data_IF_619180515120
#
_entry.id   IF_619180515120
#
_cell.length_a   1.000
_cell.length_b   1.000
_cell.length_c   1.000
_cell.angle_alpha   90.00
_cell.angle_beta   90.00
_cell.angle_gamma   90.00
#
_symmetry.space_group_name_H-M   'P 1'
#
loop_
_entity.id
_entity.type
_entity.pdbx_description
1 polymer ?
#
# COMPACT_ATOMS: atom_id res chain seq x y z
N UNK A 1 12.18 -14.13 17.14
CA UNK A 1 11.26 -12.68 16.56
C UNK A 1 9.99 -12.68 16.98
N UNK A 2 9.51 -13.66 17.99
CA UNK A 2 8.14 -13.75 19.04
C UNK A 2 7.83 -11.79 19.11
N UNK A 3 8.64 -11.54 20.09
CA UNK A 3 8.29 -10.22 20.07
C UNK A 3 8.14 -9.21 19.48
N UNK A 4 8.75 -9.08 18.46
CA UNK A 4 8.79 -7.94 16.71
C UNK A 4 7.73 -8.77 16.23
N UNK A 5 7.11 -9.70 15.93
CA UNK A 5 5.90 -9.85 15.23
C UNK A 5 4.66 -9.65 16.14
N UNK A 6 4.68 -10.09 17.45
CA UNK A 6 3.69 -9.43 18.41
C UNK A 6 3.27 -7.88 18.97
N UNK A 7 4.50 -7.33 18.16
CA UNK A 7 4.81 -5.93 18.47
C UNK A 7 4.13 -5.04 17.22
N UNK A 8 4.69 -5.71 16.13
CA UNK A 8 3.96 -5.65 14.26
C UNK A 8 2.68 -6.03 14.30
N UNK A 9 2.09 -6.79 15.19
CA UNK A 9 0.30 -7.28 15.31
C UNK A 9 -0.54 -5.91 15.63
N UNK A 10 0.32 -5.78 16.65
CA UNK A 10 -0.52 -4.36 18.00
C UNK A 10 -0.29 -3.46 16.30
N UNK A 11 0.91 -3.25 16.23
CA UNK A 11 0.67 -1.92 14.90
C UNK A 11 -0.35 -2.00 14.06
N UNK A 12 -0.65 -3.28 13.12
CA UNK A 12 -1.44 -3.38 12.08
C UNK A 12 -3.09 -3.34 12.59
N UNK A 13 -3.19 -3.47 13.75
CA UNK A 13 -4.41 -3.37 14.97
C UNK A 13 -4.96 -1.60 14.81
N UNK A 14 -4.22 -0.37 14.53
CA UNK A 14 -4.43 0.46 15.09
C UNK A 14 -5.25 1.48 13.82
N UNK A 15 -6.16 1.95 14.20
CA UNK A 15 -7.17 2.81 13.64
C UNK A 15 -6.53 3.87 12.76
N UNK A 16 -6.89 3.98 11.19
CA UNK A 16 -6.65 5.34 10.55
C UNK A 16 -7.59 6.22 10.54
N UNK A 17 -7.22 7.72 11.15
CA UNK A 17 -7.85 8.85 10.86
C UNK A 17 -9.40 8.57 9.69
N UNK A 18 -10.31 9.05 10.16
CA UNK A 18 -10.99 9.31 8.77
C UNK A 18 -11.81 10.33 8.67
N UNK A 19 -12.13 10.97 7.34
CA UNK A 19 -12.23 12.17 7.03
C UNK A 19 -13.57 12.44 7.27
N UNK A 20 -14.20 13.30 7.94
CA UNK A 20 -15.53 13.37 8.39
C UNK A 20 -16.77 13.38 7.54
N UNK A 21 -16.28 14.10 6.00
CA UNK A 21 -17.42 14.21 5.23
C UNK A 21 -17.86 13.03 4.36
N UNK A 22 -16.81 12.32 3.95
CA UNK A 22 -16.74 11.05 3.20
C UNK A 22 -16.80 9.77 4.14
N UNK A 23 -16.05 9.58 5.43
CA UNK A 23 -16.35 8.69 5.94
C UNK A 23 -14.77 7.68 5.78
N UNK A 24 -14.02 8.41 4.87
CA UNK A 24 -13.10 7.24 4.25
C UNK A 24 -11.86 7.75 4.95
N UNK A 25 -10.73 6.87 5.39
CA UNK A 25 -9.43 7.57 5.56
C UNK A 25 -9.05 8.62 4.95
N UNK A 26 -8.71 9.71 5.48
CA UNK A 26 -8.27 11.29 5.32
C UNK A 26 -7.52 11.18 3.87
N UNK A 27 -6.40 10.11 4.29
CA UNK A 27 -5.36 9.87 2.92
C UNK A 27 -5.85 9.74 1.69
N UNK A 28 -7.13 9.23 1.88
CA UNK A 28 -7.59 8.65 0.42
C UNK A 28 -8.37 9.76 -0.04
N UNK A 29 -8.54 10.90 0.64
CA UNK A 29 -9.08 12.18 -0.02
C UNK A 29 -8.60 13.72 -0.11
N UNK A 30 -7.32 13.10 0.40
CA UNK A 30 -5.89 14.69 0.88
C UNK A 30 -5.93 15.56 -0.23
N UNK A 31 -6.18 16.82 -0.32
CA UNK A 31 -5.79 17.79 -1.44
C UNK A 31 -6.98 17.68 -2.04
N UNK A 32 -8.00 16.87 -2.08
CA UNK A 32 -9.14 18.07 -2.63
C UNK A 32 -10.29 17.90 -2.06
N UNK A 33 -10.91 19.06 -3.13
CA UNK A 33 -11.70 20.07 -3.10
C UNK A 33 -12.85 19.46 -2.83
N UNK A 34 -14.31 20.00 -2.09
CA UNK A 34 -15.86 19.17 -2.18
C UNK A 34 -15.88 18.79 -3.25
N UNK A 35 -16.04 19.22 -4.40
CA UNK A 35 -16.44 18.51 -5.20
C UNK A 35 -15.43 17.03 -6.24
N UNK A 36 -14.53 17.22 -5.51
CA UNK A 36 -13.44 16.18 -6.25
C UNK A 36 -13.61 15.21 -5.04
N UNK A 37 -13.65 15.78 -4.01
CA UNK A 37 -14.19 14.79 -2.67
C UNK A 37 -15.43 13.32 -3.26
N UNK A 38 -16.63 14.04 -3.80
CA UNK A 38 -17.56 13.50 -4.13
C UNK A 38 -17.32 12.74 -5.02
N UNK A 39 -16.52 12.86 -6.20
CA UNK A 39 -16.03 12.55 -7.15
C UNK A 39 -14.85 11.20 -7.27
N UNK A 40 -14.37 11.28 -5.93
CA UNK A 40 -13.48 10.05 -5.45
C UNK A 40 -14.08 9.39 -4.48
N UNK A 41 -15.11 9.77 -4.06
CA UNK A 41 -15.98 8.29 -3.56
C UNK A 41 -16.73 7.61 -4.57
N UNK A 42 -17.53 8.68 -5.75
CA UNK A 42 -18.23 7.74 -6.39
C UNK A 42 -16.98 6.18 -7.14
N UNK A 43 -15.31 6.81 -7.88
CA UNK A 43 -14.78 6.12 -8.27
C UNK A 43 -14.51 5.23 -7.03
N UNK A 44 -14.30 5.50 -6.13
CA UNK A 44 -13.70 4.17 -5.46
C UNK A 44 -14.72 3.32 -5.28
N UNK A 45 -16.13 3.09 -5.07
CA UNK A 45 -17.22 2.52 -4.91
C UNK A 45 -17.88 1.81 -6.24
N UNK A 46 -17.12 2.69 -7.22
CA UNK A 46 -17.34 1.95 -9.08
C UNK A 46 -16.41 0.55 -8.93
N UNK A 47 -15.28 1.37 -8.49
CA UNK A 47 -14.23 -0.24 -8.75
C UNK A 47 -14.23 -1.45 -7.26
N UNK A 48 -14.77 -0.77 -6.17
CA UNK A 48 -14.89 -1.56 -5.31
C UNK A 48 -15.87 -2.71 -5.90
N UNK A 49 -17.11 -1.80 -6.38
CA UNK A 49 -18.54 -3.09 -6.86
C UNK A 49 -17.75 -3.90 -7.99
N UNK A 50 -17.17 -3.56 -9.07
CA UNK A 50 -16.60 -3.97 -10.41
C UNK A 50 -15.82 -5.29 -9.29
N UNK A 51 -15.25 -5.00 -8.56
CA UNK A 51 -14.15 -5.98 -7.96
C UNK A 51 -14.60 -7.25 -7.44
N UNK A 52 -15.73 -6.89 -6.34
CA UNK A 52 -16.90 -7.53 -5.69
C UNK A 52 -17.60 -8.53 -6.50
N UNK A 53 -18.01 -7.78 -8.01
CA UNK A 53 -19.03 -8.84 -8.85
C UNK A 53 -17.99 -9.78 -9.88
N UNK A 54 -16.78 -9.28 -9.93
CA UNK A 54 -16.05 -9.88 -11.32
C UNK A 54 -14.81 -10.33 -10.61
N UNK A 55 -14.00 -9.85 -9.43
CA UNK A 55 -12.91 -10.18 -9.32
C UNK A 55 -11.52 -9.39 -9.99
N UNK A 56 -11.83 -8.51 -10.79
CA UNK A 56 -10.99 -7.62 -11.28
C UNK A 56 -10.77 -6.18 -10.75
N UNK A 57 -9.51 -5.77 -11.10
CA UNK A 57 -8.88 -4.87 -10.51
C UNK A 57 -8.58 -4.20 -11.46
N UNK A 58 -9.34 -2.56 -11.50
CA UNK A 58 -9.85 -1.66 -12.47
C UNK A 58 -9.30 -0.34 -12.35
N UNK A 59 -8.69 0.33 -13.23
CA UNK A 59 -8.63 1.95 -12.95
C UNK A 59 -9.42 2.74 -12.38
N UNK A 60 -9.41 3.57 -11.86
CA UNK A 60 -10.32 5.01 -11.42
C UNK A 60 -9.53 6.52 -12.01
N UNK A 61 -10.07 7.50 -12.07
CA UNK A 61 -10.41 8.61 -12.63
C UNK A 61 -9.03 9.25 -12.04
N UNK A 62 -7.74 9.68 -12.06
CA UNK A 62 -6.90 10.40 -11.67
C UNK A 62 -7.98 11.69 -10.89
N UNK A 63 -7.46 11.80 -9.72
CA UNK A 63 -8.23 13.35 -9.08
C UNK A 63 -7.23 13.93 -8.55
N UNK A 64 -6.75 15.25 -8.50
CA UNK A 64 -5.60 15.61 -8.03
C UNK A 64 -4.18 15.17 -8.79
N UNK A 65 -3.08 15.51 -7.71
CA UNK A 65 -2.04 15.59 -8.29
C UNK A 65 -1.22 14.33 -7.69
N UNK A 66 -1.09 13.50 -8.66
CA UNK A 66 0.03 12.19 -7.95
C UNK A 66 1.06 12.62 -7.77
N UNK A 67 1.46 11.89 -6.42
CA UNK A 67 2.66 12.08 -5.46
C UNK A 67 3.27 10.54 -6.20
N UNK A 68 4.99 10.64 -5.74
CA UNK A 68 5.31 9.64 -5.37
C UNK A 68 5.76 9.04 -3.60
N UNK A 69 5.18 7.50 -3.32
CA UNK A 69 5.45 7.36 -2.09
C UNK A 69 6.45 7.32 -1.45
N UNK A 70 6.24 8.31 -0.63
CA UNK A 70 7.33 8.53 0.66
C UNK A 70 8.48 6.83 0.98
N UNK A 71 7.41 6.16 0.81
CA UNK A 71 8.06 4.74 1.00
C UNK A 71 9.10 4.11 0.06
N UNK A 72 8.51 4.62 -1.51
CA UNK A 72 9.31 4.18 -3.01
C UNK A 72 10.73 4.96 -2.45
N UNK A 73 10.32 6.20 -1.99
CA UNK A 73 11.67 7.36 -1.96
C UNK A 73 12.75 6.39 -0.86
N UNK A 74 11.95 5.90 0.09
CA UNK A 74 13.26 5.79 1.30
C UNK A 74 13.42 4.50 0.58
N UNK A 75 13.03 3.57 0.11
CA UNK A 75 13.27 2.32 -0.62
C UNK A 75 14.73 2.45 -1.55
N UNK A 76 14.80 3.60 -2.24
CA UNK A 76 15.40 3.59 -2.88
C UNK A 76 16.94 4.74 -2.35
N UNK A 77 16.64 5.29 -1.36
CA UNK A 77 17.79 6.03 -0.63
C UNK A 77 18.51 4.71 0.07
N UNK A 78 17.76 3.91 1.20
CA UNK A 78 17.98 2.37 1.60
C UNK A 78 18.35 1.51 1.25
N UNK A 79 18.21 1.26 -0.31
CA UNK A 79 19.07 -0.06 -0.96
C UNK A 79 19.93 -0.01 -2.34
N UNK A 80 19.43 1.84 -2.79
CA UNK A 80 20.18 1.93 -3.75
C UNK A 80 19.62 1.45 -5.15
N UNK A 81 18.10 1.17 -5.68
CA UNK A 81 17.72 1.01 -6.32
C UNK A 81 16.23 1.54 -6.44
N UNK A 82 15.55 1.15 -7.60
CA UNK A 82 14.37 1.48 -7.50
C UNK A 82 13.37 0.13 -6.92
N UNK A 83 12.30 -0.06 -6.44
CA UNK A 83 11.11 -0.71 -5.39
C UNK A 83 11.04 -1.79 -6.90
N UNK A 84 10.66 -0.60 -8.32
CA UNK A 84 9.87 -1.18 -9.35
C UNK A 84 11.24 -2.46 -10.21
N UNK A 85 12.61 -2.18 -9.48
CA UNK A 85 12.91 -3.20 -10.09
C UNK A 85 12.95 -4.84 -9.45
N UNK A 86 11.76 -5.67 -9.73
CA UNK A 86 11.65 -7.01 -9.17
C UNK A 86 12.54 -7.73 -9.12
N UNK A 87 13.94 -7.80 -10.43
CA UNK A 87 14.83 -8.46 -10.42
C UNK A 87 15.88 -8.77 -9.14
N UNK A 88 15.94 -7.32 -9.11
CA UNK A 88 16.89 -6.58 -7.43
C UNK A 88 15.99 -7.18 -6.52
N UNK A 89 14.76 -6.60 -6.06
CA UNK A 89 14.17 -6.96 -5.21
C UNK A 89 13.86 -8.33 -4.75
N UNK A 90 13.91 -9.29 -5.34
CA UNK A 90 13.68 -10.57 -5.24
C UNK A 90 15.05 -11.22 -4.62
N UNK A 91 16.56 -11.22 -5.65
CA UNK A 91 17.52 -11.39 -5.50
C UNK A 91 17.73 -11.11 -3.91
N UNK A 92 17.61 -9.32 -3.54
CA UNK A 92 17.71 -9.01 -1.99
C UNK A 92 16.76 -9.74 -0.70
N UNK A 93 15.33 -9.58 -1.06
CA UNK A 93 14.45 -10.45 -0.17
C UNK A 93 14.06 -11.81 -0.64
N UNK A 94 15.06 -12.55 -0.72
CA UNK A 94 14.73 -14.09 -1.21
C UNK A 94 13.20 -14.85 -0.15
N UNK A 95 13.46 -14.51 1.34
CA UNK A 95 12.69 -15.22 1.96
C UNK A 95 11.48 -14.15 2.01
N UNK A 96 10.94 -13.62 1.41
CA UNK A 96 9.69 -12.64 1.15
C UNK A 96 8.67 -12.75 -0.20
N UNK A 97 7.69 -13.28 0.32
CA UNK A 97 6.64 -13.50 -0.67
C UNK A 97 6.56 -12.12 -1.71
N UNK A 98 7.30 -11.45 -2.47
CA UNK A 98 7.28 -10.27 -3.02
C UNK A 98 5.43 -10.34 -4.27
N UNK A 99 5.62 -11.00 -4.53
CA UNK A 99 4.60 -11.09 -5.24
C UNK A 99 2.89 -11.41 -4.89
N UNK A 100 2.88 -11.70 -3.67
CA UNK A 100 1.77 -12.19 -2.70
C UNK A 100 1.78 -10.44 -2.14
N UNK A 101 2.78 -10.02 -2.25
CA UNK A 101 2.35 -8.48 -2.04
C UNK A 101 1.74 -7.03 -2.39
N UNK A 102 2.58 -7.37 -4.10
CA UNK A 102 2.01 -6.58 -4.88
C UNK A 102 0.53 -7.10 -4.69
N UNK A 103 0.23 -8.25 -5.11
CA UNK A 103 -1.46 -9.14 -5.82
C UNK A 103 -2.21 -8.02 -4.43
N UNK A 104 -1.69 -8.10 -2.79
CA UNK A 104 -2.83 -7.63 -2.21
C UNK A 104 -2.77 -6.55 -1.93
N UNK A 105 -1.53 -5.50 -2.69
CA UNK A 105 -1.85 -4.10 -2.56
C UNK A 105 -2.60 -3.46 -3.64
N UNK A 106 -2.62 -4.68 -5.17
CA UNK A 106 -3.74 -4.03 -5.81
C UNK A 106 -5.17 -4.51 -5.53
N UNK A 107 -5.56 -5.41 -4.62
CA UNK A 107 -6.55 -5.88 -4.11
C UNK A 107 -6.66 -4.46 -3.17
N UNK A 108 -5.81 -4.33 -2.33
CA UNK A 108 -6.31 -3.25 -1.39
C UNK A 108 -6.97 -1.93 -2.22
N UNK A 109 -6.24 -1.64 -3.24
CA UNK A 109 -6.86 -0.59 -4.31
C UNK A 109 -8.23 -0.58 -4.49
N UNK A 110 -8.70 -1.89 -5.18
CA UNK A 110 -10.06 -1.97 -5.56
C UNK A 110 -10.85 -2.24 -4.46
N UNK A 111 -10.58 -3.18 -3.41
CA UNK A 111 -11.67 -3.04 -2.18
C UNK A 111 -12.03 -2.10 -1.27
N UNK A 112 -10.97 -1.53 -0.92
CA UNK A 112 -10.61 -0.04 0.20
C UNK A 112 -10.57 1.28 -0.12
N UNK A 113 -9.71 0.99 -1.73
CA UNK A 113 -9.43 2.18 -2.30
C UNK A 113 -8.05 2.87 -2.13
N UNK A 114 -7.67 4.21 -2.35
CA UNK A 114 -6.28 4.80 -1.89
C UNK A 114 -6.14 5.82 -2.19
N UNK A 115 -5.26 6.76 -2.02
CA UNK A 115 -4.59 8.51 -2.18
C UNK A 115 -5.21 8.93 -3.54
N UNK A 116 -5.70 9.74 -3.88
CA UNK A 116 -5.89 10.36 -4.86
C UNK A 116 -4.80 10.32 -6.27
N UNK A 117 -5.62 9.96 -7.31
CA UNK A 117 -4.04 10.09 -8.60
C UNK A 117 -2.96 8.56 -8.56
N UNK A 118 -3.89 7.36 -7.38
CA UNK A 118 -2.81 6.64 -7.85
C UNK A 118 -3.54 5.32 -8.83
N UNK A 119 -2.46 4.28 -9.06
CA UNK A 119 -2.95 3.12 -9.67
C UNK A 119 -2.43 1.69 -9.02
N UNK A 120 -3.61 1.20 -9.56
CA UNK A 120 -3.76 -0.17 -8.74
C UNK A 120 -2.12 -0.85 -8.46
N UNK A 121 -0.84 -0.60 -9.69
CA UNK A 121 0.18 -0.56 -9.88
C UNK A 121 1.22 0.06 -8.66
N UNK A 122 0.88 1.35 -8.90
CA UNK A 122 1.46 2.57 -8.00
C UNK A 122 1.28 2.05 -6.84
N UNK A 123 0.13 1.49 -6.49
CA UNK A 123 -0.35 1.32 -5.16
C UNK A 123 0.13 0.32 -4.29
N UNK A 124 0.49 -0.81 -5.26
CA UNK A 124 1.15 -2.38 -4.95
C UNK A 124 2.63 -2.01 -4.74
N UNK A 125 3.32 -1.15 -5.60
CA UNK A 125 4.69 -0.93 -5.21
C UNK A 125 5.11 -0.15 -4.43
N UNK A 126 3.98 0.74 -3.60
CA UNK A 126 4.20 1.94 -2.15
C UNK A 126 3.71 0.38 -1.12
N UNK A 127 3.15 0.09 -1.42
CA UNK A 127 2.99 -0.93 -0.44
C UNK A 127 3.92 -1.89 0.15
N UNK A 128 4.41 -2.57 -1.32
CA UNK A 128 5.65 -3.18 -0.65
C UNK A 128 7.21 -2.67 -0.95
N UNK A 129 6.98 -1.27 -1.32
CA UNK A 129 8.15 -0.37 -0.44
C UNK A 129 7.92 -0.18 1.28
N UNK A 130 6.74 0.04 1.64
CA UNK A 130 6.44 0.40 2.87
C UNK A 130 6.71 -1.11 3.72
N UNK A 131 6.48 -1.97 2.91
CA UNK A 131 6.97 -3.87 3.79
C UNK A 131 8.64 -3.36 4.45
N UNK A 132 8.95 -3.06 2.92
CA UNK A 132 10.59 -3.47 2.90
C UNK A 132 11.20 -2.34 3.40
N UNK A 133 10.95 -1.14 4.01
CA UNK A 133 11.31 0.07 4.84
C UNK A 133 10.51 -0.14 6.00
N UNK A 134 9.98 -1.13 6.36
CA UNK A 134 9.18 -0.79 8.29
C UNK A 134 8.32 -0.37 8.59
N UNK A 135 7.89 0.63 6.87
CA UNK A 135 6.55 0.77 7.64
C UNK A 135 5.24 0.26 8.18
N UNK A 136 4.30 0.83 8.18
CA UNK A 136 3.20 0.01 8.86
C UNK A 136 2.58 -1.20 7.74
N UNK A 137 2.70 -1.38 6.88
CA UNK A 137 2.36 -2.68 5.56
C UNK A 137 3.34 -3.75 6.40
N UNK A 138 4.48 -3.24 6.42
CA UNK A 138 5.64 -4.45 7.34
C UNK A 138 4.54 -5.14 8.24
N UNK A 139 3.85 -4.61 9.28
CA UNK A 139 3.63 -4.95 10.08
C UNK A 139 2.20 -5.68 10.12
N UNK A 140 1.57 -5.43 8.42
CA UNK A 140 0.15 -6.20 8.14
C UNK A 140 0.80 -7.23 7.30
N UNK A 141 1.81 -7.35 6.66
CA UNK A 141 2.06 -8.26 5.71
C UNK A 141 3.11 -9.33 6.47
N UNK A 142 4.10 -8.91 7.53
CA UNK A 142 4.57 -9.95 8.46
C UNK A 142 4.65 -11.20 8.60
N UNK A 143 3.34 -12.48 8.15
CA UNK A 143 3.85 -13.54 7.66
C UNK A 143 4.41 -13.95 6.06
N UNK A 144 4.18 -13.00 5.49
CA UNK A 144 4.57 -12.83 4.00
C UNK A 144 6.41 -13.03 4.13
N UNK A 145 7.13 -12.91 5.08
CA UNK A 145 8.44 -11.96 5.76
C UNK A 145 9.34 -13.10 6.63
N UNK A 146 10.29 -14.11 5.47
CA UNK A 146 11.24 -14.39 6.48
C UNK A 146 11.81 -13.70 7.75
N UNK A 147 12.37 -14.78 8.76
CA UNK A 147 12.75 -13.74 10.05
C UNK A 147 14.40 -12.92 9.70
N UNK A 148 15.05 -13.58 8.51
CA UNK A 148 15.92 -12.80 7.97
C UNK A 148 15.74 -12.29 7.52
N UNK A 149 14.88 -11.77 6.62
CA UNK A 149 14.63 -10.91 5.88
C UNK A 149 13.50 -9.18 6.96
N UNK A 150 13.24 -10.00 8.20
CA UNK A 150 13.01 -8.69 9.01
C UNK A 150 13.93 -8.31 9.40
N UNK A 151 14.85 -9.09 9.84
CA UNK A 151 16.01 -8.57 10.48
C UNK A 151 16.47 -7.46 9.64
N UNK A 152 16.73 -7.95 8.31
CA UNK A 152 17.12 -7.12 7.30
C UNK A 152 16.53 -5.67 7.40
N UNK A 153 15.29 -5.69 7.12
CA UNK A 153 14.70 -4.49 7.15
C UNK A 153 14.34 -3.57 8.16
N UNK A 154 14.62 -4.07 9.70
CA UNK A 154 14.84 -3.78 10.66
C UNK A 154 16.27 -3.18 11.00
N UNK A 155 17.23 -3.59 10.67
CA UNK A 155 18.62 -2.90 10.40
C UNK A 155 18.97 -1.60 10.58
#
# INVERSE_FOLDING_TARGET
>A
MDAVRELLSKIAREKTPKDKETGLPKRYVAGLTGEEKKKQVKEIKRVQKIYKETGQVVEREKLGKSRRSPFVIAFEKKYGFPVTDLNKVKKEFKGTNIDMILSKGRAAFASSGSRPGQTPDSWAFARLASVLTGGKAMAVDKDLISDSDLKKIMA
#
